data_IF_124573103346
#
_entry.id   IF_124573103346
#
_cell.length_a   1.000
_cell.length_b   1.000
_cell.length_c   1.000
_cell.angle_alpha   90.00
_cell.angle_beta   90.00
_cell.angle_gamma   90.00
#
_symmetry.space_group_name_H-M   'P 1'
#
loop_
_entity.id
_entity.type
_entity.pdbx_description
1 polymer ?
#
# COMPACT_ATOMS: atom_id res chain seq x y z
N UNK A 1 25.27 -19.34 3.51
CA UNK A 1 23.91 -18.41 3.51
C UNK A 1 24.60 -17.37 2.93
N UNK A 2 24.27 -17.27 1.58
CA UNK A 2 25.10 -15.98 0.81
C UNK A 2 23.86 -14.52 0.43
N UNK A 3 23.94 -13.23 0.87
CA UNK A 3 22.89 -12.23 0.70
C UNK A 3 23.01 -11.82 -0.98
N UNK A 4 22.93 -11.01 -1.41
CA UNK A 4 22.62 -10.57 -2.71
C UNK A 4 21.83 -9.48 -2.77
N UNK A 5 21.27 -8.02 -4.07
CA UNK A 5 20.47 -7.91 -4.14
C UNK A 5 19.28 -8.23 -4.80
N UNK A 6 18.37 -7.97 -5.00
CA UNK A 6 16.92 -8.22 -5.90
C UNK A 6 17.00 -7.86 -7.12
N UNK A 7 16.52 -8.39 -7.71
CA UNK A 7 16.74 -8.01 -9.28
C UNK A 7 15.44 -8.40 -9.75
N UNK A 8 15.22 -7.86 -11.09
CA UNK A 8 13.78 -8.32 -11.74
C UNK A 8 13.37 -9.91 -11.74
N UNK A 9 14.53 -10.74 -12.45
CA UNK A 9 14.38 -12.01 -12.25
C UNK A 9 13.98 -12.38 -11.00
N UNK A 10 13.96 -12.10 -9.99
CA UNK A 10 13.75 -12.80 -8.37
C UNK A 10 11.95 -12.51 -8.28
N UNK A 11 11.66 -11.18 -8.91
CA UNK A 11 10.42 -11.08 -8.19
C UNK A 11 9.36 -12.05 -8.27
N UNK A 12 9.57 -13.01 -9.25
CA UNK A 12 7.85 -13.98 -9.41
C UNK A 12 8.66 -14.97 -8.19
N UNK A 13 9.65 -15.53 -7.83
CA UNK A 13 10.32 -16.02 -6.65
C UNK A 13 9.71 -15.23 -5.44
N UNK A 14 10.31 -14.54 -5.26
CA UNK A 14 10.04 -13.90 -4.41
C UNK A 14 8.39 -13.47 -3.67
N UNK A 15 7.41 -12.92 -5.09
CA UNK A 15 5.81 -13.49 -5.45
C UNK A 15 5.32 -14.62 -4.35
N UNK A 16 6.13 -15.76 -4.87
CA UNK A 16 5.63 -17.20 -4.65
C UNK A 16 6.01 -17.29 -3.09
N UNK A 17 7.54 -16.74 -2.67
CA UNK A 17 7.62 -17.21 -0.94
C UNK A 17 6.43 -16.07 -0.23
N UNK A 18 6.24 -15.11 -0.66
CA UNK A 18 5.23 -14.10 -0.13
C UNK A 18 4.18 -14.43 0.15
N UNK A 19 3.39 -15.27 -1.17
CA UNK A 19 2.19 -15.92 -1.14
C UNK A 19 2.07 -17.20 -0.20
N UNK A 20 3.17 -18.29 0.18
CA UNK A 20 3.10 -18.51 0.89
C UNK A 20 3.34 -18.96 2.55
N UNK A 21 3.82 -17.68 2.72
CA UNK A 21 3.89 -17.14 4.03
C UNK A 21 2.65 -16.78 4.36
N UNK A 22 1.75 -15.54 3.55
CA UNK A 22 0.82 -14.90 3.68
C UNK A 22 -0.28 -16.05 3.81
N UNK A 23 -0.32 -17.59 2.78
CA UNK A 23 -1.73 -18.50 2.85
C UNK A 23 -1.31 -19.17 4.45
N UNK A 24 -0.36 -19.43 4.63
CA UNK A 24 0.12 -20.09 5.91
C UNK A 24 -0.35 -19.31 7.12
N UNK A 25 0.04 -18.35 7.45
CA UNK A 25 -0.59 -17.13 8.24
C UNK A 25 -2.37 -17.32 8.48
N UNK A 26 -2.65 -16.95 7.01
CA UNK A 26 -4.14 -16.55 6.99
C UNK A 26 -5.42 -18.25 7.45
N UNK A 27 -4.14 -18.61 6.81
CA UNK A 27 -5.15 -20.27 6.33
C UNK A 27 -5.84 -20.55 5.47
N UNK A 28 -5.72 -19.43 4.35
CA UNK A 28 -6.27 -19.99 3.28
C UNK A 28 -5.50 -19.18 2.03
N UNK A 29 -5.78 -19.35 0.60
CA UNK A 29 -4.78 -19.21 -0.47
C UNK A 29 -4.52 -17.37 -0.34
N UNK A 30 -3.60 -17.23 -0.87
CA UNK A 30 -2.90 -15.89 -0.60
C UNK A 30 -3.57 -15.65 -2.22
N UNK A 31 -3.20 -14.32 -2.34
CA UNK A 31 -3.65 -13.25 -4.02
C UNK A 31 -2.75 -12.27 -4.11
N UNK A 32 -1.51 -12.66 -3.32
CA UNK A 32 -0.21 -11.51 -3.77
C UNK A 32 0.40 -12.36 -4.92
N UNK A 33 1.16 -11.11 -5.43
CA UNK A 33 1.42 -11.71 -6.88
C UNK A 33 2.77 -11.05 -7.54
N UNK A 34 3.35 -11.20 -8.38
CA UNK A 34 4.75 -10.29 -8.82
C UNK A 34 4.64 -8.22 -9.30
N UNK A 35 3.15 -7.92 -9.12
CA UNK A 35 2.56 -6.89 -9.00
C UNK A 35 2.81 -6.38 -7.68
N UNK A 36 2.57 -6.44 -6.63
CA UNK A 36 2.59 -6.59 -5.69
C UNK A 36 4.11 -6.48 -4.93
N UNK A 37 4.92 -7.15 -5.34
CA UNK A 37 6.53 -7.63 -5.10
C UNK A 37 6.84 -6.00 -6.18
N UNK A 38 6.64 -5.68 -6.85
CA UNK A 38 7.38 -4.31 -7.68
C UNK A 38 6.75 -3.41 -7.21
N UNK A 39 5.52 -3.28 -6.52
CA UNK A 39 4.86 -2.09 -5.50
C UNK A 39 5.84 -1.81 -4.79
N UNK A 40 6.30 -3.07 -4.15
CA UNK A 40 7.12 -3.15 -2.76
C UNK A 40 8.16 -2.04 -2.71
N UNK A 41 8.76 -2.71 -3.69
CA UNK A 41 10.18 -2.37 -4.27
C UNK A 41 10.47 -0.92 -5.40
N UNK A 42 9.13 -0.81 -5.07
CA UNK A 42 9.13 0.73 -6.55
C UNK A 42 10.04 1.61 -6.02
N UNK A 43 10.10 2.39 -4.52
CA UNK A 43 11.40 3.28 -4.45
C UNK A 43 12.33 2.45 -3.99
N UNK A 44 12.71 1.43 -3.69
CA UNK A 44 13.82 0.75 -3.07
C UNK A 44 14.95 0.68 -3.96
N UNK A 45 16.09 1.64 -3.64
CA UNK A 45 17.62 1.55 -4.43
C UNK A 45 17.48 -0.05 -4.62
N UNK A 46 17.71 -1.12 -5.58
CA UNK A 46 17.42 -2.91 -5.13
C UNK A 46 19.14 -2.76 -5.06
N UNK A 47 20.13 -1.68 -5.32
CA UNK A 47 21.68 -2.29 -4.98
C UNK A 47 21.87 -2.34 -3.75
N UNK A 48 21.44 -1.39 -3.56
CA UNK A 48 21.93 -0.68 -1.65
C UNK A 48 21.15 -1.54 -0.76
N UNK A 49 20.19 -1.30 -1.05
CA UNK A 49 18.39 -1.41 -0.02
C UNK A 49 17.42 -2.42 -0.07
N UNK A 50 18.11 -3.93 -1.34
CA UNK A 50 17.30 -4.96 -0.85
C UNK A 50 18.76 -6.11 -0.49
N UNK A 51 17.51 -7.33 -0.05
CA UNK A 51 18.80 -7.99 0.42
C UNK A 51 17.89 -9.69 0.05
N UNK A 52 18.10 -10.49 -1.02
CA UNK A 52 17.95 -11.92 -0.96
C UNK A 52 18.87 -12.77 -0.34
N UNK A 53 18.63 -13.32 0.30
CA UNK A 53 19.15 -14.83 1.12
C UNK A 53 18.74 -15.91 0.39
N UNK A 54 20.19 -16.55 0.32
CA UNK A 54 19.99 -18.39 -0.67
C UNK A 54 20.64 -19.18 0.32
N UNK A 55 20.57 -19.98 0.40
CA UNK A 55 21.02 -21.14 0.92
C UNK A 55 21.43 -22.83 -0.19
N UNK A 56 22.17 -23.37 -0.32
CA UNK A 56 22.11 -23.68 -1.54
C UNK A 56 21.69 -24.05 -2.74
N UNK A 57 21.51 -22.85 -2.95
CA UNK A 57 20.74 -22.48 -4.09
C UNK A 57 19.25 -22.08 -4.03
N UNK A 58 18.80 -21.95 -3.11
CA UNK A 58 16.97 -22.30 -2.53
C UNK A 58 16.83 -20.77 -1.82
N UNK A 59 15.86 -19.58 -2.63
CA UNK A 59 15.68 -18.68 -1.34
C UNK A 59 15.09 -18.85 -0.09
N UNK A 60 15.30 -18.71 0.74
CA UNK A 60 15.51 -18.87 1.88
C UNK A 60 14.61 -17.53 2.53
N UNK A 61 14.99 -16.27 2.51
CA UNK A 61 14.23 -15.02 2.79
C UNK A 61 14.88 -13.82 1.97
N UNK A 62 14.11 -13.00 2.03
CA UNK A 62 14.14 -11.84 1.26
C UNK A 62 14.17 -10.10 2.38
N UNK A 63 14.60 -9.13 2.58
CA UNK A 63 14.23 -8.03 2.82
C UNK A 63 14.82 -6.96 1.72
N UNK A 64 13.64 -5.29 2.66
CA UNK A 64 14.37 -3.83 1.65
C UNK A 64 14.51 -3.21 2.90
N UNK A 65 14.81 -2.00 2.25
CA UNK A 65 14.96 -0.76 3.41
C UNK A 65 14.49 0.01 2.62
N UNK A 66 13.35 1.48 2.82
CA UNK A 66 13.69 2.47 2.50
C UNK A 66 13.74 3.40 3.31
N UNK A 67 13.67 4.74 2.82
CA UNK A 67 13.59 5.83 3.89
C UNK A 67 13.31 7.11 3.15
N UNK A 68 12.29 7.81 4.36
CA UNK A 68 12.00 9.28 3.67
C UNK A 68 12.11 10.07 4.83
N UNK A 69 12.85 11.29 4.60
CA UNK A 69 12.64 12.27 5.74
C UNK A 69 14.06 11.94 6.24
N UNK A 70 13.46 11.77 7.71
CA UNK A 70 14.54 11.01 9.18
C UNK A 70 13.69 9.36 9.39
N UNK A 71 12.96 8.83 8.68
CA UNK A 71 11.89 7.64 8.80
C UNK A 71 12.77 6.70 7.75
N UNK A 72 13.49 5.93 8.81
CA UNK A 72 13.67 4.46 7.97
C UNK A 72 12.30 3.21 8.59
N UNK A 73 12.17 2.52 7.00
CA UNK A 73 11.55 1.82 6.63
C UNK A 73 11.76 0.12 5.83
N UNK A 74 11.84 -0.37 7.12
CA UNK A 74 12.12 -2.14 6.71
C UNK A 74 10.93 -3.16 6.41
N UNK A 75 11.08 -4.25 5.38
CA UNK A 75 10.51 -5.33 5.73
C UNK A 75 11.27 -6.18 5.34
N UNK A 76 10.76 -7.90 5.79
CA UNK A 76 10.82 -8.33 5.00
C UNK A 76 10.39 -10.11 5.16
N UNK A 77 10.45 -11.20 4.36
CA UNK A 77 9.88 -12.58 4.81
C UNK A 77 11.01 -13.23 4.49
N UNK A 78 10.12 -14.43 5.06
CA UNK A 78 10.97 -15.83 5.75
C UNK A 78 10.59 -17.05 5.40
N UNK A 79 11.06 -18.14 4.35
CA UNK A 79 9.84 -18.78 3.91
C UNK A 79 9.92 -20.18 4.57
N UNK A 80 9.23 -20.34 4.88
CA UNK A 80 8.11 -21.28 5.85
C UNK A 80 8.77 -22.45 6.03
N UNK A 81 9.71 -23.23 5.28
CA UNK A 81 10.57 -24.05 5.89
C UNK A 81 11.76 -23.15 6.18
N UNK A 82 12.34 -22.28 6.51
CA UNK A 82 13.22 -21.34 6.74
C UNK A 82 13.26 -20.84 8.37
N UNK A 83 12.17 -20.59 8.76
CA UNK A 83 11.44 -19.87 9.77
C UNK A 83 12.26 -20.69 10.83
N UNK A 84 12.42 -20.03 12.24
CA UNK A 84 12.90 -20.37 13.29
C UNK A 84 14.87 -20.54 13.50
N UNK A 85 15.40 -20.02 12.33
CA UNK A 85 16.42 -20.35 12.05
C UNK A 85 17.38 -18.71 12.14
N UNK A 86 16.96 -18.14 12.85
CA UNK A 86 17.77 -16.82 13.54
C UNK A 86 17.54 -15.40 12.00
N UNK A 87 16.64 -16.04 11.06
CA UNK A 87 17.12 -15.31 9.37
C UNK A 87 15.72 -13.96 10.19
N UNK A 88 14.92 -14.08 10.36
CA UNK A 88 14.29 -12.68 11.54
C UNK A 88 14.83 -11.94 11.94
N UNK A 89 15.38 -12.59 13.23
CA UNK A 89 16.56 -11.39 13.61
C UNK A 89 17.41 -10.43 12.89
N UNK A 90 18.33 -11.45 11.94
CA UNK A 90 19.21 -10.67 11.05
C UNK A 90 18.67 -9.92 10.17
N UNK A 91 17.26 -9.89 9.52
CA UNK A 91 16.39 -9.09 9.57
C UNK A 91 16.61 -7.71 9.46
N UNK A 92 15.76 -8.45 11.21
CA UNK A 92 15.44 -6.86 11.61
C UNK A 92 16.96 -6.44 11.55
N UNK A 93 18.16 -6.76 12.53
CA UNK A 93 19.31 -6.25 12.67
C UNK A 93 19.69 -5.69 11.22
N UNK A 94 19.86 -5.64 10.19
CA UNK A 94 19.89 -5.23 8.72
C UNK A 94 19.32 -3.90 8.61
N UNK A 95 17.89 -4.06 8.84
CA UNK A 95 17.32 -2.88 8.53
C UNK A 95 17.67 -1.89 9.56
N UNK A 96 17.98 -2.44 11.37
CA UNK A 96 18.32 -1.16 12.26
C UNK A 96 19.65 -0.54 11.54
N UNK A 97 20.52 -1.36 11.21
CA UNK A 97 21.98 -0.90 11.01
C UNK A 97 21.95 -0.27 9.69
N UNK A 98 20.89 -0.64 8.75
CA UNK A 98 21.02 0.55 7.45
C UNK A 98 20.13 2.01 8.10
N UNK A 99 18.90 1.83 9.00
CA UNK A 99 18.56 2.68 9.38
C UNK A 99 19.39 3.72 9.82
N UNK A 100 20.02 3.27 10.94
CA UNK A 100 21.54 4.28 11.38
C UNK A 100 22.63 4.92 10.30
N UNK A 101 23.22 3.93 9.18
CA UNK A 101 23.94 4.08 8.71
C UNK A 101 23.45 5.32 7.78
N UNK A 102 21.76 5.08 7.65
CA UNK A 102 21.08 6.46 6.54
C UNK A 102 20.83 7.79 7.35
N UNK A 103 21.26 7.63 8.78
CA UNK A 103 21.41 8.69 10.20
C UNK A 103 19.37 9.00 10.08
N UNK A 104 18.74 7.92 10.49
CA UNK A 104 17.64 7.91 10.45
C UNK A 104 17.60 7.92 12.21
N UNK A 105 16.09 9.21 12.43
CA UNK A 105 15.73 9.46 14.10
C UNK A 105 14.72 8.06 14.61
N UNK A 106 14.04 7.38 13.62
CA UNK A 106 13.47 6.34 14.00
C UNK A 106 13.03 5.31 12.46
N UNK A 107 13.24 4.37 13.30
CA UNK A 107 12.82 2.72 12.28
C UNK A 107 11.40 2.03 12.30
N UNK A 108 10.49 1.97 11.06
CA UNK A 108 9.61 1.02 11.52
C UNK A 108 9.53 0.13 11.02
N UNK A 109 8.96 -1.27 10.87
CA UNK A 109 8.41 -2.19 10.24
C UNK A 109 7.23 -2.76 10.22
N UNK A 110 6.72 -3.55 9.57
CA UNK A 110 5.37 -3.74 9.01
C UNK A 110 5.38 -5.49 9.66
N UNK A 111 4.39 -5.93 10.23
CA UNK A 111 3.59 -7.27 10.03
C UNK A 111 2.22 -8.01 10.05
N UNK A 112 1.65 -8.90 9.68
CA UNK A 112 0.33 -9.05 9.79
C UNK A 112 0.18 -9.29 11.18
N UNK A 113 -0.99 -8.85 11.68
CA UNK A 113 -1.97 -8.44 12.92
C UNK A 113 -1.65 -10.01 13.87
N UNK A 114 -2.07 -11.09 12.66
CA UNK A 114 -1.95 -12.55 13.11
C UNK A 114 -0.71 -13.05 13.46
N UNK A 115 0.66 -12.63 12.41
CA UNK A 115 1.99 -13.32 13.20
C UNK A 115 2.45 -12.24 14.45
N UNK A 116 1.87 -13.89 15.14
CA UNK A 116 2.49 -13.67 16.81
C UNK A 116 4.23 -13.56 17.10
N UNK A 117 4.59 -14.25 16.11
CA UNK A 117 5.98 -14.55 15.59
C UNK A 117 6.64 -13.11 15.04
N UNK A 118 6.09 -12.40 14.42
CA UNK A 118 7.09 -11.59 14.18
C UNK A 118 6.93 -10.69 15.20
N UNK A 119 5.48 -10.16 15.67
CA UNK A 119 5.19 -9.47 16.60
C UNK A 119 6.11 -9.30 17.81
N UNK A 120 6.48 -10.78 18.59
CA UNK A 120 7.20 -11.10 19.29
C UNK A 120 8.74 -11.01 19.24
N UNK A 121 9.34 -10.93 17.88
CA UNK A 121 10.59 -10.73 17.14
C UNK A 121 10.97 -9.31 17.22
N UNK A 122 9.60 -8.21 17.18
CA UNK A 122 9.81 -6.78 16.94
C UNK A 122 10.04 -6.36 18.58
N UNK A 123 9.23 -6.61 19.35
CA UNK A 123 9.45 -6.45 20.53
C UNK A 123 10.94 -6.37 21.01
N UNK A 124 11.02 -7.98 21.15
CA UNK A 124 12.40 -8.52 21.95
C UNK A 124 13.73 -7.70 21.22
N UNK A 125 13.49 -6.39 19.69
CA UNK A 125 14.19 -6.17 19.28
C UNK A 125 14.04 -4.59 19.70
N UNK A 126 13.32 -4.24 20.48
CA UNK A 126 12.79 -3.08 21.31
C UNK A 126 12.04 -1.95 20.59
N UNK A 127 11.43 -2.66 19.40
CA UNK A 127 10.09 -1.98 18.68
C UNK A 127 8.89 -2.15 19.19
N UNK A 128 7.93 -1.05 19.38
CA UNK A 128 6.42 -0.71 19.87
C UNK A 128 6.18 -0.60 18.68
N UNK A 129 4.61 -1.23 19.28
CA UNK A 129 3.47 -0.83 18.28
C UNK A 129 2.88 0.46 18.07
N UNK A 130 2.99 0.89 17.17
CA UNK A 130 2.20 2.14 17.00
C UNK A 130 1.21 2.14 15.94
N UNK A 131 0.89 1.51 15.09
CA UNK A 131 -0.34 1.49 13.68
C UNK A 131 -1.03 0.38 13.46
N UNK A 132 -2.19 0.88 13.39
CA UNK A 132 -3.30 -0.35 12.57
C UNK A 132 -3.92 -0.18 11.12
N UNK A 133 -3.36 -1.09 10.25
CA UNK A 133 -4.39 -1.05 8.83
C UNK A 133 -5.31 -2.17 8.30
N UNK A 134 -6.53 -1.91 8.16
CA UNK A 134 -7.07 -2.83 7.34
C UNK A 134 -6.93 -2.97 6.21
N UNK A 135 -6.45 -4.09 5.36
CA UNK A 135 -7.05 -4.84 4.26
C UNK A 135 -8.16 -4.80 3.74
N UNK A 136 -9.21 -4.24 2.88
CA UNK A 136 -10.41 -3.88 2.77
C UNK A 136 -10.54 -4.58 1.52
N UNK A 137 -11.81 -5.42 1.36
CA UNK A 137 -12.18 -5.89 0.01
C UNK A 137 -13.53 -6.11 -0.28
N UNK A 138 -13.97 -6.35 -1.60
CA UNK A 138 -15.45 -6.30 -2.13
C UNK A 138 -15.44 -7.34 -3.51
N UNK A 139 -16.17 -8.14 -3.31
CA UNK A 139 -15.97 -9.10 -4.87
C UNK A 139 -17.67 -8.89 -5.38
N UNK A 140 -17.78 -8.04 -6.37
CA UNK A 140 -19.00 -7.24 -7.20
C UNK A 140 -19.30 -8.65 -7.73
N UNK A 141 -20.83 -8.48 -7.63
CA UNK A 141 -21.46 -9.66 -8.53
C UNK A 141 -22.07 -9.01 -9.75
N UNK A 142 -22.63 -7.89 -9.41
CA UNK A 142 -23.27 -7.35 -10.39
C UNK A 142 -22.30 -5.34 -10.97
N UNK A 143 -22.20 -4.94 -11.64
CA UNK A 143 -22.26 -3.79 -11.52
C UNK A 143 -23.02 -2.79 -11.21
N UNK A 144 -22.31 -1.87 -9.45
CA UNK A 144 -22.58 -0.97 -9.42
C UNK A 144 -23.32 -0.13 -9.76
N UNK A 145 -24.99 0.76 -8.89
CA UNK A 145 -25.51 1.74 -9.53
C UNK A 145 -24.61 3.12 -9.14
N UNK A 146 -23.86 3.73 -9.86
CA UNK A 146 -23.19 5.15 -9.58
C UNK A 146 -24.26 5.83 -9.04
N UNK A 147 -24.15 6.79 -8.01
CA UNK A 147 -25.43 7.48 -7.88
C UNK A 147 -25.65 8.84 -8.55
N UNK A 148 -26.31 9.25 -9.03
CA UNK A 148 -26.51 10.72 -9.36
C UNK A 148 -25.72 11.67 -8.65
N UNK A 149 -24.81 13.01 -8.73
CA UNK A 149 -24.65 13.70 -8.32
C UNK A 149 -25.35 15.27 -8.07
N UNK A 150 -25.41 15.90 -6.69
CA UNK A 150 -25.99 17.07 -7.29
C UNK A 150 -25.67 18.19 -8.22
N UNK A 151 -26.58 18.80 -8.73
CA UNK A 151 -26.21 19.72 -9.80
C UNK A 151 -24.75 20.33 -10.06
N UNK A 152 -24.63 20.70 -8.91
CA UNK A 152 -23.48 21.46 -8.43
C UNK A 152 -21.81 20.73 -9.09
N UNK A 153 -22.24 19.17 -9.16
CA UNK A 153 -20.73 18.42 -9.16
C UNK A 153 -20.89 17.49 -10.61
N UNK A 154 -19.69 17.66 -11.30
CA UNK A 154 -19.19 16.53 -12.48
C UNK A 154 -17.86 15.61 -12.11
N UNK A 155 -18.78 14.50 -12.60
CA UNK A 155 -17.58 13.54 -12.00
C UNK A 155 -16.96 13.04 -13.34
N UNK A 156 -15.84 13.13 -13.56
CA UNK A 156 -14.71 12.89 -14.68
C UNK A 156 -13.79 12.22 -14.59
N UNK A 157 -13.26 11.15 -15.49
CA UNK A 157 -11.99 10.80 -15.75
C UNK A 157 -10.55 11.76 -15.39
N UNK A 158 -10.03 11.51 -15.44
CA UNK A 158 -8.31 11.91 -14.86
C UNK A 158 -8.22 12.49 -16.48
N UNK A 159 -7.28 13.32 -17.14
CA UNK A 159 -6.59 13.37 -18.16
C UNK A 159 -5.75 14.09 -17.91
N UNK A 160 -4.78 14.10 -18.11
CA UNK A 160 -2.79 14.90 -18.13
C UNK A 160 -2.82 15.99 -17.94
N UNK A 161 -3.66 16.51 -18.41
CA UNK A 161 -3.83 18.03 -18.46
C UNK A 161 -4.11 18.67 -17.04
N UNK A 162 -4.77 17.57 -16.40
CA UNK A 162 -5.48 17.86 -14.70
C UNK A 162 -4.29 17.27 -14.06
N UNK A 163 -3.03 17.31 -14.15
CA UNK A 163 -2.31 16.24 -13.21
C UNK A 163 -1.75 16.96 -12.01
N UNK A 164 -1.67 18.10 -12.19
CA UNK A 164 -0.99 19.05 -11.27
C UNK A 164 -2.22 19.45 -10.38
N UNK A 165 -3.52 19.93 -10.90
CA UNK A 165 -4.73 19.94 -9.77
C UNK A 165 -5.38 19.08 -9.00
N UNK A 166 -5.02 17.92 -9.95
CA UNK A 166 -4.92 16.73 -9.12
C UNK A 166 -4.72 16.19 -7.94
N UNK A 167 -3.25 16.31 -7.80
CA UNK A 167 -2.03 16.15 -6.86
C UNK A 167 -1.94 17.30 -5.96
N UNK A 168 -2.55 18.96 -5.99
CA UNK A 168 -2.49 19.32 -5.12
C UNK A 168 -4.14 19.45 -4.31
N UNK A 169 -5.19 19.02 -5.15
CA UNK A 169 -6.55 18.28 -4.41
C UNK A 169 -6.24 17.05 -3.52
N UNK A 170 -5.36 15.80 -4.24
CA UNK A 170 -5.24 14.82 -3.21
C UNK A 170 -4.12 15.26 -2.13
N UNK A 171 -2.54 15.69 -2.20
CA UNK A 171 -2.19 16.19 -1.19
C UNK A 171 -3.14 17.12 0.19
N UNK A 172 -3.84 18.21 -0.13
CA UNK A 172 -4.80 18.81 0.36
C UNK A 172 -6.07 17.82 1.40
N UNK A 173 -6.17 16.75 0.69
CA UNK A 173 -6.84 16.09 1.35
C UNK A 173 -6.54 15.11 2.08
N UNK A 174 -5.24 14.82 2.17
CA UNK A 174 -4.43 13.85 2.54
C UNK A 174 -3.60 14.52 4.39
N UNK A 175 -3.42 15.76 4.24
CA UNK A 175 -2.77 16.82 5.47
C UNK A 175 -3.38 16.13 6.74
N UNK A 176 -4.09 14.98 6.61
CA UNK A 176 -4.71 14.84 8.14
C UNK A 176 -4.54 13.30 8.34
N UNK A 177 -3.94 13.02 7.58
CA UNK A 177 -3.19 11.47 7.20
C UNK A 177 -2.22 11.18 8.52
N UNK A 178 -2.07 9.95 8.97
CA UNK A 178 -1.00 9.80 9.73
C UNK A 178 -0.08 9.66 8.93
N UNK A 179 1.43 10.04 9.22
CA UNK A 179 2.90 10.01 8.80
C UNK A 179 2.57 10.49 6.85
N UNK A 180 1.56 11.42 7.02
CA UNK A 180 1.65 12.58 5.87
C UNK A 180 2.90 13.47 5.23
N UNK A 181 3.78 12.53 4.12
CA UNK A 181 4.85 13.62 3.74
C UNK A 181 4.44 14.37 2.40
N UNK A 182 4.69 15.35 2.37
CA UNK A 182 4.27 16.71 1.15
C UNK A 182 5.35 16.05 0.30
N UNK A 183 5.27 15.21 -0.54
CA UNK A 183 6.17 15.64 -1.95
C UNK A 183 6.22 16.22 -2.90
N UNK A 184 7.04 16.96 -3.87
CA UNK A 184 7.20 18.02 -4.88
C UNK A 184 6.22 17.21 -6.11
N UNK A 185 5.64 18.15 -6.59
CA UNK A 185 4.31 17.73 -7.87
C UNK A 185 5.39 16.58 -9.17
N UNK A 186 6.45 17.58 -9.51
CA UNK A 186 7.52 16.89 -10.06
C UNK A 186 7.58 15.13 -9.56
N UNK A 187 8.36 15.14 -8.38
CA UNK A 187 8.62 13.95 -7.54
C UNK A 187 7.32 13.04 -8.14
N UNK A 188 6.40 13.51 -7.66
CA UNK A 188 5.41 12.57 -7.34
C UNK A 188 4.87 12.23 -8.47
N UNK A 189 4.85 13.08 -9.71
CA UNK A 189 4.39 12.33 -11.30
C UNK A 189 5.73 11.81 -11.67
N UNK A 190 6.55 12.02 -11.71
CA UNK A 190 7.63 11.42 -12.01
C UNK A 190 7.42 10.04 -11.68
N UNK A 191 7.24 9.53 -10.24
CA UNK A 191 6.85 8.31 -9.35
C UNK A 191 5.56 7.49 -9.94
N UNK A 192 4.58 8.37 -10.24
CA UNK A 192 3.33 7.36 -10.75
C UNK A 192 3.59 7.09 -12.37
N UNK A 193 4.03 7.83 -13.46
CA UNK A 193 4.44 7.77 -14.35
C UNK A 193 5.34 6.21 -14.49
N UNK A 194 6.64 6.12 -13.16
CA UNK A 194 7.41 5.24 -13.85
C UNK A 194 6.52 3.88 -13.40
N UNK A 195 5.33 3.53 -12.85
CA UNK A 195 4.72 2.56 -12.23
C UNK A 195 4.50 1.57 -13.13
N UNK A 196 4.96 0.02 -13.53
CA UNK A 196 5.00 -0.41 -14.74
C UNK A 196 3.43 -0.52 -15.39
N UNK A 197 2.46 -0.66 -14.68
CA UNK A 197 0.96 -0.79 -14.60
C UNK A 197 0.04 0.59 -14.73
N UNK A 198 1.07 1.70 -15.21
CA UNK A 198 0.29 2.83 -14.67
C UNK A 198 -0.72 3.14 -16.39
N UNK A 199 -2.29 2.97 -15.71
CA UNK A 199 -2.78 3.54 -16.10
C UNK A 199 -3.97 4.78 -15.71
N UNK A 200 -3.68 5.90 -16.44
CA UNK A 200 -4.75 7.19 -15.71
C UNK A 200 -6.51 7.31 -16.05
N UNK A 201 -6.88 6.23 -16.78
CA UNK A 201 -8.14 5.79 -17.56
C UNK A 201 -9.20 4.77 -16.51
N UNK A 202 -7.90 4.80 -15.22
CA UNK A 202 -8.33 4.71 -13.67
C UNK A 202 -8.44 5.70 -12.58
N UNK A 203 -8.72 6.56 -12.96
CA UNK A 203 -8.17 7.67 -12.26
C UNK A 203 -9.91 8.30 -12.28
N UNK A 204 -10.04 8.84 -11.73
CA UNK A 204 -11.77 9.59 -11.67
C UNK A 204 -11.14 11.32 -10.56
N UNK A 205 -11.59 12.12 -11.45
CA UNK A 205 -12.20 13.20 -9.93
C UNK A 205 -13.59 13.90 -10.27
N UNK A 206 -13.86 14.58 -8.81
CA UNK A 206 -15.17 15.37 -9.06
C UNK A 206 -14.94 16.71 -8.78
N UNK A 207 -15.66 17.80 -10.14
CA UNK A 207 -15.59 18.81 -9.68
C UNK A 207 -16.86 19.80 -9.44
N UNK A 208 -16.79 20.86 -8.81
CA UNK A 208 -17.55 21.88 -8.18
C UNK A 208 -16.98 22.95 -9.11
N UNK A 209 -17.49 23.30 -10.09
CA UNK A 209 -17.35 24.32 -11.30
C UNK A 209 -15.91 23.83 -11.66
N UNK A 210 -14.68 25.13 -11.66
CA UNK A 210 -13.42 24.69 -11.68
C UNK A 210 -12.61 23.94 -10.78
N UNK A 211 -13.28 23.94 -9.75
CA UNK A 211 -12.07 23.16 -8.50
C UNK A 211 -12.11 21.79 -8.42
N UNK A 212 -11.56 21.32 -8.11
CA UNK A 212 -11.30 19.87 -7.97
C UNK A 212 -12.01 19.49 -6.34
N UNK A 213 -12.68 18.70 -6.12
CA UNK A 213 -13.64 19.07 -5.05
C UNK A 213 -13.26 17.37 -4.44
N UNK A 214 -13.02 16.65 -5.33
CA UNK A 214 -12.65 15.01 -4.73
C UNK A 214 -11.62 14.25 -5.91
N UNK A 215 -11.10 13.20 -5.85
CA UNK A 215 -9.93 12.44 -6.03
C UNK A 215 -10.11 10.97 -5.59
N UNK A 216 -9.88 9.96 -7.01
CA UNK A 216 -9.53 8.77 -6.68
C UNK A 216 -8.32 8.39 -7.47
N UNK A 217 -7.09 7.82 -7.19
CA UNK A 217 -6.66 7.00 -7.95
C UNK A 217 -6.71 5.73 -7.94
N UNK A 218 -6.65 4.62 -8.38
CA UNK A 218 -6.40 2.93 -8.89
C UNK A 218 -5.60 2.64 -9.36
N UNK A 219 -5.04 1.11 -9.03
CA UNK A 219 -3.99 0.79 -9.56
C UNK A 219 -4.62 -0.60 -10.12
N UNK A 220 -4.43 -1.13 -11.60
CA UNK A 220 -5.33 -2.04 -12.35
C UNK A 220 -5.70 -3.49 -11.13
N UNK A 221 -4.03 -3.48 -10.89
CA UNK A 221 -3.80 -5.26 -10.12
C UNK A 221 -2.86 -4.95 -9.21
N UNK A 222 -3.65 -5.31 -8.02
CA UNK A 222 -2.67 -5.52 -6.45
C UNK A 222 -3.44 -6.15 -5.33
N UNK A 223 -3.12 -6.78 -5.01
CA UNK A 223 -3.80 -8.02 -4.18
C UNK A 223 -4.67 -8.96 -4.63
N UNK A 224 -4.51 -9.16 -6.00
CA UNK A 224 -5.12 -9.80 -6.50
C UNK A 224 -6.77 -9.59 -6.88
N UNK A 225 -6.57 -7.93 -7.57
CA UNK A 225 -7.76 -7.41 -7.91
C UNK A 225 -7.56 -5.90 -8.23
N UNK A 226 -8.55 -5.08 -8.51
CA UNK A 226 -8.27 -3.27 -8.41
C UNK A 226 -7.78 -2.83 -7.71
N UNK A 227 -6.70 -1.60 -7.56
CA UNK A 227 -6.59 -1.48 -6.15
C UNK A 227 -6.73 -0.27 -5.73
N UNK A 228 -7.81 0.40 -4.78
CA UNK A 228 -7.96 1.53 -5.14
C UNK A 228 -6.58 2.43 -3.91
N UNK A 229 -5.53 3.37 -4.66
CA UNK A 229 -4.35 3.37 -4.25
C UNK A 229 -4.47 4.51 -3.49
N UNK A 230 -5.51 5.67 -3.47
CA UNK A 230 -5.92 6.68 -3.17
C UNK A 230 -7.00 7.39 -3.18
N UNK A 231 -7.82 7.98 -2.22
CA UNK A 231 -9.15 8.44 -2.33
C UNK A 231 -9.15 9.69 -1.62
N UNK A 232 -9.13 10.77 -2.04
CA UNK A 232 -9.42 12.34 -1.17
C UNK A 232 -10.39 12.77 -1.37
N UNK A 233 -11.58 13.55 -0.22
CA UNK A 233 -12.03 14.60 -0.47
C UNK A 233 -11.90 15.49 0.28
N UNK A 234 -11.43 17.28 -0.59
CA UNK A 234 -11.11 17.93 0.41
C UNK A 234 -12.38 18.68 1.34
N UNK A 235 -11.36 19.11 2.36
CA UNK A 235 -12.33 19.49 3.85
C UNK A 235 -14.00 20.32 3.60
N UNK A 236 -13.85 21.13 2.40
CA UNK A 236 -14.68 22.17 2.25
C UNK A 236 -16.02 21.61 1.47
N UNK A 237 -16.18 19.84 1.00
CA UNK A 237 -17.23 19.09 0.57
C UNK A 237 -16.98 18.15 0.93
N UNK A 238 -16.13 17.59 2.32
CA UNK A 238 -16.93 16.62 2.83
C UNK A 238 -18.44 16.44 3.63
N UNK A 239 -19.07 15.07 3.51
CA UNK A 239 -20.12 15.03 4.34
C UNK A 239 -21.18 14.79 2.78
N UNK A 240 -20.95 15.38 1.09
CA UNK A 240 -21.66 15.36 0.61
C UNK A 240 -21.84 13.92 -0.26
N UNK A 241 -21.18 12.82 0.02
CA UNK A 241 -21.31 12.17 -0.39
C UNK A 241 -20.46 11.11 -1.96
N UNK A 242 -19.81 12.62 -2.18
CA UNK A 242 -18.89 12.61 -2.96
C UNK A 242 -17.81 11.12 -3.32
N UNK A 243 -16.83 11.02 -1.88
CA UNK A 243 -16.12 9.24 -1.77
C UNK A 243 -16.79 8.21 -1.80
N UNK A 244 -18.44 8.14 -1.71
CA UNK A 244 -18.94 7.63 -2.02
C UNK A 244 -19.18 6.86 -3.07
N UNK A 245 -19.29 8.42 -4.59
CA UNK A 245 -19.62 8.35 -5.89
C UNK A 245 -18.31 7.40 -6.62
N UNK A 246 -17.16 8.38 -6.34
CA UNK A 246 -16.22 7.96 -6.68
C UNK A 246 -15.68 6.19 -6.42
N UNK A 247 -15.85 5.65 -4.80
CA UNK A 247 -16.02 4.54 -4.93
C UNK A 247 -17.06 3.50 -5.72
N UNK A 248 -17.78 3.69 -6.09
CA UNK A 248 -19.19 3.22 -6.99
C UNK A 248 -18.68 2.98 -8.30
N UNK A 249 -18.10 4.59 -9.06
CA UNK A 249 -17.54 4.53 -10.47
C UNK A 249 -15.86 3.64 -10.83
N UNK A 250 -15.33 3.84 -9.62
CA UNK A 250 -14.12 2.65 -9.46
C UNK A 250 -14.86 1.28 -9.58
N UNK A 251 -15.63 1.27 -9.11
CA UNK A 251 -16.05 -0.42 -8.99
C UNK A 251 -16.83 -0.90 -10.31
N UNK A 252 -17.81 0.22 -11.03
CA UNK A 252 -18.18 0.10 -11.97
C UNK A 252 -17.33 -0.35 -13.03
N UNK A 253 -16.16 0.63 -13.20
CA UNK A 253 -15.24 0.45 -14.31
C UNK A 253 -14.46 -0.88 -13.73
N UNK A 254 -13.89 -1.37 -13.10
CA UNK A 254 -13.12 -2.67 -12.29
C UNK A 254 -14.01 -3.76 -13.27
N UNK A 255 -15.29 -3.42 -13.08
CA UNK A 255 -16.30 -4.42 -13.14
C UNK A 255 -16.38 -4.88 -14.75
N UNK A 256 -16.89 -3.53 -15.04
CA UNK A 256 -16.70 -3.41 -16.68
C UNK A 256 -15.54 -3.95 -17.61
N UNK A 257 -14.47 -3.95 -16.76
CA UNK A 257 -13.27 -4.65 -17.37
C UNK A 257 -12.60 -5.94 -16.96
N UNK A 258 -13.61 -6.75 -16.29
CA UNK A 258 -13.93 -8.20 -15.86
C UNK A 258 -12.74 -8.43 -14.86
N UNK A 259 -12.72 -7.36 -13.85
CA UNK A 259 -12.12 -7.28 -12.63
C UNK A 259 -13.00 -7.02 -11.39
N UNK A 260 -13.82 -8.27 -11.27
CA UNK A 260 -14.57 -8.22 -10.04
C UNK A 260 -14.36 -7.86 -8.73
N UNK A 261 -12.99 -8.30 -8.38
CA UNK A 261 -12.47 -8.14 -7.06
C UNK A 261 -11.91 -6.50 -6.96
N UNK A 262 -12.38 -5.86 -6.19
CA UNK A 262 -11.60 -4.34 -5.86
C UNK A 262 -11.22 -4.34 -4.26
N UNK A 263 -9.84 -4.32 -4.02
CA UNK A 263 -9.03 -4.01 -2.43
C UNK A 263 -8.28 -2.01 -2.23
N UNK A 264 -8.15 -2.33 -1.17
CA UNK A 264 -7.85 -0.82 -0.60
C UNK A 264 -7.12 -1.07 0.71
N UNK A 265 -6.10 -0.56 1.25
CA UNK A 265 -5.69 -0.36 2.35
C UNK A 265 -6.46 0.72 2.34
N UNK A 266 -6.50 0.81 4.48
CA UNK A 266 -7.35 1.77 5.29
C UNK A 266 -6.56 1.83 6.75
N UNK A 267 -6.04 3.27 7.48
CA UNK A 267 -5.26 3.04 8.65
C UNK A 267 -6.78 3.01 9.44
N UNK A 268 -6.98 2.10 10.17
CA UNK A 268 -7.69 1.87 11.65
C UNK A 268 -8.29 3.08 11.95
N UNK A 269 -7.64 4.09 12.87
CA UNK A 269 -7.24 4.95 13.05
C UNK A 269 -7.85 6.29 12.37
N UNK A 270 -8.12 6.23 11.18
CA UNK A 270 -8.63 7.39 10.09
C UNK A 270 -9.48 8.44 11.45
N UNK A 271 -9.41 9.62 11.28
CA UNK A 271 -9.83 10.61 11.89
C UNK A 271 -11.29 10.85 10.91
N UNK A 272 -11.12 10.87 9.41
CA UNK A 272 -12.22 10.61 8.62
C UNK A 272 -13.37 10.11 8.54
N UNK A 273 -12.95 9.24 9.27
CA UNK A 273 -13.95 7.86 9.47
C UNK A 273 -14.14 7.07 7.60
N UNK A 274 -12.86 6.71 7.32
CA UNK A 274 -13.18 5.93 6.00
C UNK A 274 -13.68 4.21 6.01
N UNK A 275 -13.19 4.03 7.26
CA UNK A 275 -13.72 2.47 7.21
C UNK A 275 -15.53 2.09 7.14
N UNK A 276 -15.72 3.51 8.10
CA UNK A 276 -17.43 3.66 7.96
C UNK A 276 -18.13 3.82 6.09
N UNK A 277 -16.81 4.74 5.18
CA UNK A 277 -17.53 4.81 4.10
C UNK A 277 -17.13 3.40 3.10
N UNK A 278 -16.18 2.62 2.98
CA UNK A 278 -16.35 1.71 2.75
C UNK A 278 -16.98 0.36 2.82
N UNK A 279 -17.28 0.04 4.00
CA UNK A 279 -18.54 -0.33 5.05
C UNK A 279 -19.49 0.03 4.31
N UNK A 280 -20.08 0.84 3.89
CA UNK A 280 -21.04 1.40 3.41
C UNK A 280 -21.37 1.27 1.98
N UNK A 281 -20.05 0.62 0.95
CA UNK A 281 -20.44 0.67 -0.35
C UNK A 281 -20.29 -0.76 -0.47
N UNK A 282 -20.33 -2.00 0.72
CA UNK A 282 -19.61 -3.42 0.96
C UNK A 282 -18.87 -4.04 1.43
N UNK A 283 -17.38 -3.17 0.92
CA UNK A 283 -16.10 -3.41 1.71
C UNK A 283 -16.13 -3.93 3.33
N UNK A 284 -15.28 -5.49 2.70
CA UNK A 284 -15.40 -6.06 4.31
C UNK A 284 -13.63 -6.13 4.35
N UNK A 285 -13.41 -6.16 5.82
CA UNK A 285 -11.79 -6.14 6.11
C UNK A 285 -11.63 -7.83 6.20
N UNK A 286 -10.63 -7.63 5.28
CA UNK A 286 -10.11 -9.37 5.25
C UNK A 286 -8.82 -9.52 6.43
N UNK A 287 -8.24 -8.45 6.09
CA UNK A 287 -6.78 -8.75 7.68
C UNK A 287 -6.64 -7.57 8.15
N UNK A 288 -6.28 -7.56 8.58
CA UNK A 288 -4.83 -6.39 9.24
C UNK A 288 -3.50 -6.39 9.37
N UNK A 289 -3.00 -5.42 9.22
CA UNK A 289 -1.45 -5.20 9.07
C UNK A 289 -1.37 -4.35 10.18
N UNK A 290 -0.03 -3.98 10.88
CA UNK A 290 0.48 -3.45 12.29
C UNK A 290 1.73 -2.96 12.06
N UNK A 291 2.20 -1.35 12.15
CA UNK A 291 3.25 -0.91 11.93
C UNK A 291 3.45 -0.62 13.43
N UNK A 292 5.32 -1.64 13.70
CA UNK A 292 6.00 -1.03 15.15
C UNK A 292 7.16 -0.06 14.37
N UNK A 293 7.56 0.71 15.60
CA UNK A 293 8.50 1.58 15.48
C UNK A 293 9.45 1.41 16.60
N UNK A 294 10.48 1.92 16.25
CA UNK A 294 12.07 2.27 17.43
C UNK A 294 12.70 3.23 16.66
N UNK A 295 12.91 4.16 18.22
CA UNK A 295 13.33 5.37 18.36
C UNK A 295 15.01 4.94 18.43
N UNK A 296 15.68 5.78 16.90
CA UNK A 296 16.95 5.22 17.08
C UNK A 296 18.21 6.30 17.82
N UNK A 297 18.76 5.97 18.65
CA UNK A 297 19.55 7.63 19.37
C UNK A 297 21.06 7.37 18.96
#
# INVERSE_FOLDING_TARGET
MNARPITDADIEAVAAMAAEDEAALQGRPSRLGANDVRDWLARVDLAQDSWLYEEDGTLVAMSWFDFIDDLGFFAGIVAQGAKGRGLGSRIVATGDARARERGAARVQTFGLEQDTAAASLFERHGFAFVRRFFAMAIELEAPPVVPALPDAFTLETFRLEDARPYYEALDAAFQDHWEHHTVGFEQWWEAKQAVHDFDPTLWFLIRDGDEIAAVIRNDPDRNGGGYVGAIGVQRAWRGKGLGRALLLRTFAEFYSRGVPRVTLGVDAESPTGATKLYESVGMTTENAGVVYEKALA
#
